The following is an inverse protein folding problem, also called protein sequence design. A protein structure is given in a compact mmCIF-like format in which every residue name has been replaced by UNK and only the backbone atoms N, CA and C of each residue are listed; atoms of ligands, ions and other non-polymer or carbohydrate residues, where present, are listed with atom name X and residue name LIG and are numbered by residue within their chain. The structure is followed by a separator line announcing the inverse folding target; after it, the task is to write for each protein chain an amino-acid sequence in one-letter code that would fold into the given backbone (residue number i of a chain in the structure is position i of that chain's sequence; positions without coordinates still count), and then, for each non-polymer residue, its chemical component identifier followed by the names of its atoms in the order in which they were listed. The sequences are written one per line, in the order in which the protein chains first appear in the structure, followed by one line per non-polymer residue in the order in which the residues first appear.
data_IF_690086682557
#
_entry.id   IF_690086682557
#
_cell.length_a   1.000
_cell.length_b   1.000
_cell.length_c   1.000
_cell.angle_alpha   90.00
_cell.angle_beta   90.00
_cell.angle_gamma   90.00
#
_symmetry.space_group_name_H-M   'P 1'
#
loop_
_entity.id
_entity.type
_entity.pdbx_description
1 polymer ?
#
# COMPACT_ATOMS: atom_id res chain seq x y z
N UNK A 1 14.40 -12.35 -11.31
CA UNK A 1 15.57 -11.68 -11.35
C UNK A 1 15.19 -10.40 -10.09
N UNK A 2 15.38 -9.79 -9.39
CA UNK A 2 15.02 -8.34 -8.83
C UNK A 2 16.50 -7.43 -8.37
N UNK A 3 16.96 -7.22 -9.82
CA UNK A 3 18.11 -6.70 -9.61
C UNK A 3 18.30 -5.13 -9.08
N UNK A 4 19.06 -4.64 -8.52
CA UNK A 4 19.42 -3.54 -7.65
C UNK A 4 19.54 -2.07 -8.59
N UNK A 5 20.10 -2.68 -9.59
CA UNK A 5 20.48 -1.54 -10.26
C UNK A 5 19.89 -2.61 -11.98
N UNK A 6 19.49 -2.06 -13.24
CA UNK A 6 19.32 -2.14 -14.31
C UNK A 6 19.18 -1.51 -15.19
N UNK A 7 20.37 -1.58 -16.25
CA UNK A 7 20.77 -0.40 -17.13
C UNK A 7 20.05 -0.89 -18.26
N UNK A 8 19.63 -0.52 -19.22
CA UNK A 8 18.83 -0.63 -20.35
C UNK A 8 19.50 0.04 -22.09
N UNK A 9 19.80 -0.40 -23.12
CA UNK A 9 20.50 -0.09 -24.12
C UNK A 9 20.09 -0.58 -24.61
N UNK A 10 18.97 -0.15 -25.16
CA UNK A 10 18.32 -0.43 -26.47
C UNK A 10 17.33 0.94 -27.64
N UNK A 11 17.11 0.68 -28.49
CA UNK A 11 15.69 1.38 -28.91
C UNK A 11 14.44 1.04 -28.44
N UNK A 12 14.21 0.24 -27.55
CA UNK A 12 12.95 0.33 -26.97
C UNK A 12 12.39 0.12 -25.26
N UNK A 13 13.30 1.38 -24.92
CA UNK A 13 13.35 2.19 -23.70
C UNK A 13 12.43 1.83 -23.32
N UNK A 14 11.22 2.53 -23.59
CA UNK A 14 9.70 2.62 -23.09
C UNK A 14 9.13 1.77 -22.55
N UNK A 15 9.23 0.33 -23.99
CA UNK A 15 9.20 -1.02 -23.45
C UNK A 15 9.36 -1.70 -22.57
N UNK A 16 10.66 -1.36 -22.20
CA UNK A 16 11.39 -1.90 -20.80
C UNK A 16 10.68 -1.11 -19.67
N UNK A 17 10.70 0.43 -19.60
CA UNK A 17 10.09 1.11 -18.15
C UNK A 17 8.55 0.73 -18.06
N UNK A 18 7.35 0.41 -19.67
CA UNK A 18 6.21 -0.38 -19.27
C UNK A 18 6.02 -1.83 -18.16
N UNK A 19 7.28 -2.70 -18.92
CA UNK A 19 6.95 -3.85 -18.62
C UNK A 19 7.88 -4.62 -17.10
N UNK A 20 8.93 -3.74 -16.90
CA UNK A 20 9.48 -4.23 -15.48
C UNK A 20 8.73 -3.95 -14.84
N UNK A 21 9.27 -4.16 -13.59
CA UNK A 21 8.72 -4.23 -12.09
C UNK A 21 9.78 -4.22 -11.03
N UNK A 22 10.51 -5.41 -11.17
CA UNK A 22 11.40 -5.84 -9.95
C UNK A 22 12.94 -5.46 -10.41
N UNK A 23 12.67 -3.92 -10.43
CA UNK A 23 14.29 -2.80 -10.13
C UNK A 23 14.55 -1.95 -8.88
N UNK A 24 15.46 -2.09 -8.42
CA UNK A 24 15.47 -0.91 -7.31
C UNK A 24 16.02 0.66 -7.93
N UNK A 25 16.53 0.20 -9.30
CA UNK A 25 16.69 1.74 -10.19
C UNK A 25 16.64 1.56 -11.33
N UNK A 26 15.84 1.64 -12.21
CA UNK A 26 16.16 1.56 -14.04
C UNK A 26 16.37 3.09 -14.45
N UNK A 27 17.79 2.49 -15.58
CA UNK A 27 18.55 3.42 -16.28
C UNK A 27 18.59 3.49 -17.81
N UNK A 28 17.41 4.45 -19.01
CA UNK A 28 17.24 3.92 -19.87
C UNK A 28 18.26 4.83 -20.77
N UNK A 29 18.14 4.42 -21.73
CA UNK A 29 19.25 4.79 -22.47
C UNK A 29 20.83 4.77 -22.40
N UNK A 30 21.89 5.43 -23.47
CA UNK A 30 22.56 5.92 -22.80
C UNK A 30 22.94 7.57 -22.54
N UNK A 31 21.93 7.88 -22.31
CA UNK A 31 22.30 9.18 -21.55
C UNK A 31 22.41 9.40 -20.10
N UNK A 32 22.00 8.25 -19.76
CA UNK A 32 21.73 8.12 -18.37
C UNK A 32 22.82 6.74 -17.49
N UNK A 33 23.15 7.36 -16.54
CA UNK A 33 24.16 5.97 -16.04
C UNK A 33 23.82 6.01 -13.98
N UNK A 34 24.40 4.89 -13.49
CA UNK A 34 24.24 4.95 -11.98
C UNK A 34 24.73 6.26 -11.76
N UNK A 35 26.02 6.81 -11.47
CA UNK A 35 26.71 8.14 -11.12
C UNK A 35 25.34 8.92 -11.26
N UNK A 36 24.80 8.85 -11.99
CA UNK A 36 24.07 10.07 -12.20
C UNK A 36 22.41 10.28 -11.25
N UNK A 37 22.20 8.75 -10.95
CA UNK A 37 21.22 8.72 -9.92
C UNK A 37 22.03 8.63 -8.41
N UNK A 38 22.99 8.23 -7.95
CA UNK A 38 23.79 8.49 -6.95
C UNK A 38 23.96 9.86 -6.69
N UNK A 39 24.16 10.80 -7.36
CA UNK A 39 24.87 12.23 -7.31
C UNK A 39 23.93 13.45 -7.26
N UNK A 40 22.99 13.41 -8.67
CA UNK A 40 22.68 14.69 -8.84
C UNK A 40 21.63 14.84 -9.71
N UNK A 41 20.87 13.56 -9.95
CA UNK A 41 19.70 13.63 -10.82
C UNK A 41 18.27 13.49 -9.83
N UNK A 42 18.67 13.14 -8.88
CA UNK A 42 17.11 12.99 -7.51
C UNK A 42 16.92 11.92 -7.13
N UNK A 43 17.43 10.82 -8.02
CA UNK A 43 16.57 9.36 -7.28
C UNK A 43 17.68 9.11 -6.39
N UNK A 44 16.74 8.01 -5.14
CA UNK A 44 17.61 7.70 -4.31
C UNK A 44 18.70 6.71 -4.72
N UNK A 45 19.63 6.15 -3.88
CA UNK A 45 20.95 5.59 -3.96
C UNK A 45 21.01 4.36 -3.52
N UNK A 46 20.02 4.04 -2.06
CA UNK A 46 19.82 3.06 -1.50
C UNK A 46 19.41 2.19 -1.93
N UNK A 47 20.12 0.93 -2.04
CA UNK A 47 19.44 -0.19 -2.80
C UNK A 47 18.79 -0.99 -2.22
N UNK A 48 18.05 -1.91 -2.55
CA UNK A 48 16.99 -3.01 -2.00
C UNK A 48 17.58 -4.53 -2.40
N UNK A 49 18.73 -4.75 -1.87
CA UNK A 49 19.53 -5.60 -1.67
C UNK A 49 18.68 -7.27 -1.05
N UNK A 50 19.09 -7.89 -1.62
CA UNK A 50 18.95 -9.65 -1.11
C UNK A 50 18.00 -9.55 -2.34
N UNK A 51 17.15 -9.59 -3.33
CA UNK A 51 15.87 -9.06 -3.89
C UNK A 51 14.65 -8.92 -3.67
N UNK A 52 15.25 -7.62 -2.63
CA UNK A 52 13.95 -6.56 -2.19
C UNK A 52 13.53 -5.79 -2.99
N UNK A 53 14.13 -5.71 -4.35
CA UNK A 53 13.39 -5.34 -5.71
C UNK A 53 11.64 -5.99 -6.47
N UNK A 54 11.81 -7.11 -5.03
CA UNK A 54 10.59 -7.34 -5.61
C UNK A 54 9.58 -6.76 -5.04
N UNK A 55 9.45 -5.98 -3.67
CA UNK A 55 8.24 -5.53 -2.71
C UNK A 55 8.97 -4.22 -2.72
N UNK A 56 10.31 -3.67 -3.05
CA UNK A 56 10.78 -2.02 -2.76
C UNK A 56 11.80 -1.17 -3.61
N UNK A 57 11.14 -0.21 -4.08
CA UNK A 57 12.69 0.18 -4.71
C UNK A 57 13.27 0.87 -4.08
N UNK A 58 13.62 0.70 -2.68
CA UNK A 58 15.05 0.86 -1.79
C UNK A 58 14.23 1.72 -1.06
N UNK A 59 15.11 3.57 -0.56
CA UNK A 59 14.31 4.50 0.29
C UNK A 59 13.92 5.39 -0.88
N UNK A 60 12.90 6.14 -0.50
CA UNK A 60 12.13 7.23 -0.79
C UNK A 60 11.77 8.21 0.67
N UNK A 61 11.09 9.49 0.09
CA UNK A 61 10.33 10.40 1.53
C UNK A 61 9.20 9.45 2.46
N UNK A 62 8.68 8.64 1.77
CA UNK A 62 7.37 8.03 1.85
C UNK A 62 7.76 6.97 3.14
N UNK A 63 9.06 6.50 3.27
CA UNK A 63 9.39 5.84 4.56
C UNK A 63 9.65 6.88 5.69
N UNK A 64 9.97 8.09 5.81
CA UNK A 64 9.69 8.96 6.86
C UNK A 64 8.51 9.43 7.26
N UNK A 65 7.48 8.68 6.55
CA UNK A 65 6.01 9.57 6.64
C UNK A 65 5.07 8.56 7.65
N UNK A 66 4.69 8.88 8.41
CA UNK A 66 3.88 7.67 9.33
C UNK A 66 2.61 7.81 8.60
N UNK A 67 1.79 6.78 8.37
CA UNK A 67 0.36 6.92 8.10
C UNK A 67 -0.16 6.68 9.16
N UNK A 68 -1.08 7.70 9.32
CA UNK A 68 -2.41 7.35 10.20
C UNK A 68 -3.93 7.25 9.83
N UNK A 69 -4.83 6.26 10.27
CA UNK A 69 -6.05 6.11 10.36
C UNK A 69 -7.08 6.54 10.50
N UNK A 70 -8.17 7.37 10.59
CA UNK A 70 -9.25 7.32 11.85
C UNK A 70 -10.49 7.30 10.83
N UNK A 71 -11.77 6.54 11.53
CA UNK A 71 -13.01 6.39 11.19
C UNK A 71 -14.11 7.28 11.82
N UNK A 72 -15.15 7.42 11.42
CA UNK A 72 -15.94 7.99 12.03
C UNK A 72 -17.52 7.63 11.53
N UNK A 73 -18.39 6.99 12.02
CA UNK A 73 -19.79 7.03 11.68
C UNK A 73 -20.69 8.26 11.90
N UNK A 74 -21.23 8.68 10.92
CA UNK A 74 -21.59 9.85 10.97
C UNK A 74 -23.33 9.75 11.21
N UNK A 75 -24.13 8.67 11.07
CA UNK A 75 -25.02 8.61 11.55
C UNK A 75 -25.59 7.15 12.30
N UNK A 76 -27.31 7.01 12.83
CA UNK A 76 -27.27 6.24 13.87
C UNK A 76 -27.49 4.97 12.62
N UNK A 77 -28.38 5.36 11.68
CA UNK A 77 -29.02 4.26 10.49
C UNK A 77 -27.45 3.78 9.52
N UNK A 78 -26.41 4.81 9.71
CA UNK A 78 -25.39 3.90 9.11
C UNK A 78 -24.74 3.39 10.13
N UNK A 79 -24.53 3.50 11.43
CA UNK A 79 -23.82 2.49 12.59
C UNK A 79 -24.77 1.81 12.62
N UNK A 80 -26.26 1.23 12.56
CA UNK A 80 -26.91 0.37 12.71
C UNK A 80 -26.27 -1.09 11.72
N UNK A 81 -26.58 -0.49 9.78
CA UNK A 81 -26.08 -1.00 9.18
C UNK A 81 -24.73 -1.73 9.15
N UNK A 82 -23.82 -0.75 9.57
CA UNK A 82 -22.65 -1.36 9.30
C UNK A 82 -22.28 -2.51 10.45
N UNK A 83 -22.75 -2.64 11.60
CA UNK A 83 -22.47 -3.05 12.58
C UNK A 83 -23.43 -4.08 12.18
N UNK A 84 -24.43 -4.48 11.86
CA UNK A 84 -25.34 -5.61 11.38
C UNK A 84 -24.18 -6.58 10.29
N UNK A 85 -23.45 -6.40 9.70
CA UNK A 85 -22.46 -6.42 8.93
C UNK A 85 -21.38 -7.20 9.20
N UNK A 86 -20.91 -5.96 10.30
CA UNK A 86 -19.66 -6.55 11.42
C UNK A 86 -20.06 -7.49 12.04
N UNK A 87 -21.39 -7.70 13.05
CA UNK A 87 -21.73 -8.95 13.20
C UNK A 87 -21.54 -10.40 12.95
N UNK A 88 -22.14 -10.07 11.82
CA UNK A 88 -22.58 -11.39 10.88
C UNK A 88 -20.86 -11.94 10.28
N UNK A 89 -19.88 -11.04 9.99
CA UNK A 89 -18.83 -11.51 9.41
C UNK A 89 -17.18 -11.72 10.78
N UNK A 90 -18.19 -11.32 12.09
CA UNK A 90 -17.42 -11.86 13.23
C UNK A 90 -17.94 -13.28 13.55
N UNK A 91 -19.07 -13.75 13.42
CA UNK A 91 -19.89 -14.74 13.47
C UNK A 91 -19.26 -15.88 12.51
N UNK A 92 -18.92 -15.39 11.51
CA UNK A 92 -18.46 -16.57 10.36
C UNK A 92 -17.06 -16.92 10.86
N UNK A 93 -16.31 -15.82 11.14
CA UNK A 93 -14.94 -15.79 11.32
C UNK A 93 -14.61 -16.37 13.22
N UNK A 94 -15.44 -16.59 13.95
CA UNK A 94 -15.49 -16.62 15.16
C UNK A 94 -15.10 -15.75 15.97
N UNK A 95 -15.40 -14.15 15.42
CA UNK A 95 -14.89 -13.25 16.75
C UNK A 95 -15.71 -13.07 17.32
N UNK A 96 -16.09 -13.59 18.92
CA UNK A 96 -17.52 -13.37 19.42
C UNK A 96 -17.09 -12.13 20.33
N UNK A 97 -16.16 -11.63 20.26
CA UNK A 97 -15.91 -10.51 21.44
C UNK A 97 -15.87 -9.01 20.39
N UNK A 98 -15.47 -9.20 19.18
CA UNK A 98 -15.54 -8.41 18.28
C UNK A 98 -17.21 -8.31 17.82
N UNK A 99 -18.09 -9.62 17.38
CA UNK A 99 -19.59 -9.47 17.30
C UNK A 99 -20.23 -8.34 18.26
N UNK A 100 -19.59 -8.68 19.74
CA UNK A 100 -20.67 -7.87 20.81
C UNK A 100 -20.79 -6.71 20.75
N UNK A 101 -19.76 -6.03 20.31
CA UNK A 101 -18.90 -4.90 20.03
C UNK A 101 -20.10 -4.12 18.97
N UNK A 102 -20.24 -4.85 17.99
CA UNK A 102 -21.15 -4.29 16.95
C UNK A 102 -22.66 -4.73 17.44
N UNK A 103 -23.22 -5.94 18.18
CA UNK A 103 -24.70 -6.31 18.42
C UNK A 103 -24.48 -4.93 19.71
N UNK A 104 -23.68 -4.60 20.03
CA UNK A 104 -24.04 -3.22 21.24
C UNK A 104 -24.34 -2.06 20.46
N UNK A 105 -23.64 -2.00 19.43
CA UNK A 105 -23.83 -0.50 18.70
C UNK A 105 -25.44 -0.77 18.05
N UNK A 106 -25.11 -1.94 17.62
CA UNK A 106 -26.64 -1.89 16.63
C UNK A 106 -27.89 -1.57 17.89
N UNK A 107 -27.96 -2.38 18.89
CA UNK A 107 -28.99 -2.01 19.86
C UNK A 107 -28.86 -0.86 20.18
N UNK A 108 -28.38 -0.10 21.00
CA UNK A 108 -27.72 0.85 21.10
C UNK A 108 -28.62 1.93 20.04
N UNK A 109 -28.48 1.97 18.65
CA UNK A 109 -28.64 3.26 17.66
C UNK A 109 -29.68 2.93 16.74
N UNK A 110 -30.75 1.31 17.34
CA UNK A 110 -31.42 1.00 16.33
C UNK A 110 -32.69 1.53 17.17
N UNK A 111 -33.54 2.78 16.11
CA UNK A 111 -34.90 3.11 16.88
C UNK A 111 -35.90 1.88 16.01
N UNK A 112 -36.58 1.98 17.67
CA UNK A 112 -37.96 1.03 17.47
C UNK A 112 -38.45 1.87 16.76
N UNK A 113 -39.18 0.74 15.72
CA UNK A 113 -40.78 1.71 14.55
C UNK A 113 -41.47 1.79 15.88
N UNK A 114 -41.62 2.60 16.29
CA UNK A 114 -43.17 3.51 16.68
C UNK A 114 -44.24 2.90 15.67
#
# INVERSE_FOLDING_TARGET
IASEHVQVMTDRDDWFLENMSNYGSLFLGPRTNVSYGDKVIGTNHTLPTLKAARYTGGLWVGKYIKTCTYQKVLTDEATVKIGEYCSRLCELEGFAGHQEQADLRVRRYRKEAA
#
